data_IF_939852678744
#
_entry.id   IF_939852678744
#
_cell.length_a   1.000
_cell.length_b   1.000
_cell.length_c   1.000
_cell.angle_alpha   90.00
_cell.angle_beta   90.00
_cell.angle_gamma   90.00
#
_symmetry.space_group_name_H-M   'P 1'
#
loop_
_entity.id
_entity.type
_entity.pdbx_description
1 polymer ?
#
# COMPACT_ATOMS: atom_id res chain seq x y z
N UNK A 1 -16.67 -2.88 14.20
CA UNK A 1 -17.17 -4.36 13.41
C UNK A 1 -17.59 -4.97 14.41
N UNK A 2 -18.45 -6.14 14.33
CA UNK A 2 -18.68 -6.47 16.11
C UNK A 2 -19.32 -8.09 15.75
N UNK A 3 -18.98 -9.19 16.14
CA UNK A 3 -18.97 -10.47 16.12
C UNK A 3 -20.91 -11.10 17.31
N UNK A 4 -21.38 -12.00 16.66
CA UNK A 4 -22.24 -12.40 17.29
C UNK A 4 -21.15 -13.72 18.46
N UNK A 5 -21.60 -13.84 19.55
CA UNK A 5 -21.02 -14.94 20.56
C UNK A 5 -22.15 -15.29 21.14
N UNK A 6 -22.46 -16.61 21.42
CA UNK A 6 -23.91 -16.93 21.80
C UNK A 6 -24.90 -15.95 21.78
N UNK A 7 -25.09 -15.43 20.73
CA UNK A 7 -26.31 -14.57 20.54
C UNK A 7 -26.21 -12.95 21.16
N UNK A 8 -24.91 -12.89 21.52
CA UNK A 8 -24.51 -11.65 22.06
C UNK A 8 -23.67 -10.89 20.93
N UNK A 9 -24.05 -9.61 20.81
CA UNK A 9 -22.95 -8.83 19.56
C UNK A 9 -21.86 -8.37 20.63
N UNK A 10 -21.12 -8.54 20.31
CA UNK A 10 -20.22 -8.31 21.10
C UNK A 10 -18.63 -7.24 20.01
N UNK A 11 -18.65 -6.39 20.34
CA UNK A 11 -17.18 -5.69 19.58
C UNK A 11 -16.11 -5.66 19.53
N UNK A 12 -15.62 -5.76 18.40
CA UNK A 12 -14.27 -6.38 17.96
C UNK A 12 -13.10 -5.27 18.35
N UNK A 13 -12.66 -5.42 19.44
CA UNK A 13 -11.69 -4.10 20.06
C UNK A 13 -10.63 -3.72 18.71
N UNK A 14 -10.53 -2.29 18.00
CA UNK A 14 -9.74 -2.30 17.27
C UNK A 14 -10.02 -2.51 16.08
N UNK A 15 -11.15 -2.59 15.18
CA UNK A 15 -12.01 -3.25 14.54
C UNK A 15 -13.11 -2.22 14.11
N UNK A 16 -13.51 -1.05 14.76
CA UNK A 16 -14.84 -0.32 14.05
C UNK A 16 -14.55 0.17 12.85
N UNK A 17 -13.90 -0.08 12.14
CA UNK A 17 -13.18 0.63 10.75
C UNK A 17 -12.42 -0.26 9.86
N UNK A 18 -12.23 -0.36 8.58
CA UNK A 18 -11.13 -0.41 7.66
C UNK A 18 -10.06 -0.07 8.29
N UNK A 19 -9.55 1.12 8.85
CA UNK A 19 -8.40 1.57 9.07
C UNK A 19 -8.19 1.59 10.35
N UNK A 20 -8.69 2.22 11.07
CA UNK A 20 -8.77 1.12 12.69
C UNK A 20 -8.46 -0.32 12.90
N UNK A 21 -8.98 -1.43 12.14
CA UNK A 21 -8.94 -2.81 11.83
C UNK A 21 -7.25 -2.75 11.28
N UNK A 22 -6.82 -1.93 10.03
CA UNK A 22 -5.34 -2.28 9.68
C UNK A 22 -4.19 -1.30 10.68
N UNK A 23 -4.57 -0.15 11.77
CA UNK A 23 -4.10 -0.20 12.54
C UNK A 23 -3.15 -0.67 13.33
N UNK A 24 -4.63 -1.94 13.90
CA UNK A 24 -4.53 -2.82 15.22
C UNK A 24 -4.00 -4.14 14.76
N UNK A 25 -3.91 -4.20 13.58
CA UNK A 25 -2.94 -5.65 12.87
C UNK A 25 -1.64 -5.06 12.54
N UNK A 26 -1.29 -3.57 12.39
CA UNK A 26 -0.12 -3.49 12.28
C UNK A 26 0.12 -3.17 14.24
N UNK A 27 -0.23 -2.52 14.98
CA UNK A 27 0.37 -2.86 16.53
C UNK A 27 0.49 -4.24 17.17
N UNK A 28 -0.74 -5.19 17.07
CA UNK A 28 -0.63 -6.11 17.39
C UNK A 28 0.14 -7.24 16.28
N UNK A 29 0.33 -7.21 15.44
CA UNK A 29 1.29 -8.42 14.63
C UNK A 29 2.70 -8.15 14.29
N UNK A 30 1.93 -6.83 12.92
CA UNK A 30 3.45 -6.47 12.09
C UNK A 30 4.82 -5.84 13.12
N UNK A 31 4.44 -5.14 13.83
CA UNK A 31 5.36 -4.07 14.67
C UNK A 31 5.96 -5.45 15.86
N UNK A 32 5.39 -6.11 16.88
CA UNK A 32 5.71 -6.97 17.09
C UNK A 32 6.55 -8.27 16.50
N UNK A 33 6.26 -8.54 15.30
CA UNK A 33 7.13 -9.13 14.23
C UNK A 33 8.09 -8.52 13.39
N UNK A 34 8.33 -7.38 14.22
CA UNK A 34 9.66 -7.03 13.57
C UNK A 34 10.03 -7.25 12.23
N UNK A 35 9.57 -6.96 11.28
CA UNK A 35 9.85 -7.21 9.72
C UNK A 35 11.21 -6.71 9.52
N UNK A 36 12.10 -6.84 8.66
CA UNK A 36 13.29 -6.31 7.70
C UNK A 36 12.44 -4.98 6.68
N UNK A 37 11.38 -5.94 5.84
CA UNK A 37 11.05 -4.59 5.41
C UNK A 37 9.61 -5.53 5.12
N UNK A 38 8.50 -4.35 4.19
CA UNK A 38 7.06 -4.67 4.41
C UNK A 38 6.77 -4.00 3.07
N UNK A 39 5.89 -4.55 2.04
CA UNK A 39 5.38 -4.37 0.92
C UNK A 39 3.79 -4.54 1.04
N UNK A 40 2.89 -3.60 0.75
CA UNK A 40 1.94 -3.57 1.02
C UNK A 40 1.03 -4.07 -0.36
N UNK A 41 0.22 -4.66 -0.63
CA UNK A 41 -0.87 -4.76 -1.97
C UNK A 41 -2.35 -4.29 -1.64
N UNK A 42 -2.91 -3.17 -2.31
CA UNK A 42 -4.05 -2.92 -1.89
C UNK A 42 -5.48 -2.44 -2.63
N UNK A 43 -5.94 -3.32 -2.77
CA UNK A 43 -7.33 -3.27 -3.63
C UNK A 43 -8.42 -1.64 -3.02
N UNK A 44 -8.56 -1.30 -4.23
CA UNK A 44 -9.52 -0.72 -3.80
C UNK A 44 -9.77 0.69 -2.97
N UNK A 45 -11.10 0.37 -1.66
CA UNK A 45 -10.87 1.50 -0.50
C UNK A 45 -9.52 0.58 -0.03
N UNK A 46 -8.77 -0.34 0.15
CA UNK A 46 -7.43 -0.69 0.71
C UNK A 46 -6.32 0.35 0.44
N UNK A 47 -6.34 1.39 -1.14
CA UNK A 47 -5.73 2.55 -0.80
C UNK A 47 -6.16 4.45 0.19
N UNK A 48 -7.16 4.17 0.86
CA UNK A 48 -7.58 4.68 1.48
C UNK A 48 -6.50 4.59 3.12
N UNK A 49 -6.93 2.93 3.06
CA UNK A 49 -6.35 2.19 4.65
C UNK A 49 -5.14 2.26 4.50
N UNK A 50 -4.37 2.46 3.12
CA UNK A 50 -2.73 2.76 3.29
C UNK A 50 -2.33 3.58 3.92
N UNK A 51 -2.75 4.78 3.44
CA UNK A 51 -2.84 6.06 3.53
C UNK A 51 -2.74 6.30 5.30
N UNK A 52 -3.81 5.92 5.30
CA UNK A 52 -4.31 5.67 6.98
C UNK A 52 -3.53 5.20 8.07
N UNK A 53 -2.96 4.08 7.08
CA UNK A 53 -1.23 3.78 8.11
C UNK A 53 -0.01 4.51 7.93
N UNK A 54 0.12 5.06 6.43
CA UNK A 54 0.99 6.25 6.38
C UNK A 54 1.11 7.23 7.28
N UNK A 55 -0.18 8.01 7.61
CA UNK A 55 -0.80 9.01 8.42
C UNK A 55 -0.20 8.50 9.74
N UNK A 56 -0.72 7.12 10.32
CA UNK A 56 -0.57 6.96 11.74
C UNK A 56 0.54 6.43 12.15
N UNK A 57 1.42 6.25 11.52
CA UNK A 57 2.89 5.36 11.64
C UNK A 57 3.68 6.33 10.92
N UNK A 58 4.01 7.63 10.97
CA UNK A 58 4.72 8.73 10.02
C UNK A 58 6.19 7.98 10.18
N UNK A 59 6.63 8.23 11.23
CA UNK A 59 8.18 7.69 11.69
C UNK A 59 8.42 6.18 10.43
N UNK A 60 7.50 5.40 11.15
CA UNK A 60 7.95 3.49 10.38
C UNK A 60 7.84 3.61 9.25
N UNK A 61 6.49 3.94 8.92
CA UNK A 61 6.26 3.14 7.22
C UNK A 61 7.38 3.88 6.44
N UNK A 62 7.69 4.72 6.66
CA UNK A 62 8.78 5.44 5.20
C UNK A 62 10.10 4.47 5.95
N UNK A 63 10.55 4.04 6.53
CA UNK A 63 11.59 2.83 7.22
C UNK A 63 11.30 1.92 6.61
N UNK A 64 10.04 0.89 6.40
CA UNK A 64 9.82 -0.19 6.49
C UNK A 64 9.26 -0.52 5.05
N UNK A 65 8.30 0.39 4.74
CA UNK A 65 7.33 -0.24 3.96
C UNK A 65 8.26 0.34 2.52
N UNK A 66 8.60 -0.41 1.59
CA UNK A 66 9.90 -0.45 0.47
C UNK A 66 8.57 0.10 -0.83
N UNK A 67 7.16 -0.66 -0.95
CA UNK A 67 6.90 -1.31 -2.07
C UNK A 67 4.96 -0.44 -1.53
N UNK A 68 4.37 0.03 -2.54
CA UNK A 68 3.02 -0.13 -2.03
C UNK A 68 2.40 -0.42 -3.75
N UNK A 69 1.85 -1.68 -3.92
CA UNK A 69 1.03 -1.68 -5.07
C UNK A 69 -0.52 -2.23 -5.10
N UNK A 70 -1.42 -0.55 -5.89
CA UNK A 70 -3.24 -0.69 -5.50
C UNK A 70 -3.17 -0.91 -6.31
N UNK A 71 -4.25 -1.65 -6.45
CA UNK A 71 -5.19 -2.34 -7.85
C UNK A 71 -6.82 -1.67 -7.73
N UNK A 72 -6.66 -0.83 -8.52
CA UNK A 72 -7.84 0.00 -9.09
C UNK A 72 -8.19 0.66 -7.70
N UNK A 73 -7.68 1.36 -6.89
CA UNK A 73 -7.85 2.18 -5.88
C UNK A 73 -8.41 3.45 -6.34
N UNK A 74 -9.14 3.69 -5.07
CA UNK A 74 -9.91 5.06 -4.95
C UNK A 74 -9.30 6.05 -3.92
N UNK A 75 -8.20 6.33 -3.57
CA UNK A 75 -7.80 6.94 -3.09
C UNK A 75 -7.46 8.18 -3.38
N UNK A 76 -7.73 9.54 -2.20
CA UNK A 76 -7.58 11.03 -2.94
C UNK A 76 -6.64 11.53 -2.14
N UNK A 77 -5.90 12.42 -2.49
CA UNK A 77 -4.93 13.28 -1.71
C UNK A 77 -5.72 14.24 -0.97
N UNK A 78 -5.84 14.41 0.44
CA UNK A 78 -6.05 15.45 1.02
C UNK A 78 -5.17 16.35 1.18
N UNK A 79 -5.45 17.99 1.18
CA UNK A 79 -5.00 18.90 1.30
C UNK A 79 -3.87 18.58 2.85
N UNK A 80 -2.56 19.00 2.57
CA UNK A 80 -1.60 19.02 3.85
C UNK A 80 -0.93 18.05 3.85
N UNK A 81 -1.35 16.99 3.03
CA UNK A 81 -0.25 15.63 2.66
C UNK A 81 0.77 15.25 2.16
N UNK A 82 1.25 16.71 1.43
CA UNK A 82 1.96 16.64 0.61
C UNK A 82 3.33 15.57 0.48
N UNK A 83 3.90 15.53 1.59
CA UNK A 83 5.59 14.68 2.04
C UNK A 83 4.83 13.02 2.35
N UNK A 84 3.49 12.81 2.94
CA UNK A 84 3.50 11.41 2.52
C UNK A 84 3.29 10.91 1.09
N UNK A 85 2.23 11.48 -0.06
CA UNK A 85 1.90 11.64 -1.12
C UNK A 85 3.12 11.69 -1.88
N UNK A 86 4.03 12.42 -1.75
CA UNK A 86 5.47 12.63 -2.14
C UNK A 86 6.20 11.48 -1.97
N UNK A 87 6.23 10.86 -0.55
CA UNK A 87 7.00 9.31 -0.33
C UNK A 87 6.53 7.95 -1.04
N UNK A 88 4.78 8.45 -1.42
CA UNK A 88 4.17 7.39 -1.60
C UNK A 88 4.24 6.91 -3.49
N UNK A 89 4.09 8.32 -4.15
CA UNK A 89 5.23 8.53 -5.33
C UNK A 89 5.75 7.46 -5.59
N UNK A 90 6.62 8.00 -4.82
CA UNK A 90 7.80 7.26 -5.46
C UNK A 90 8.01 5.68 -5.19
N UNK A 91 7.32 5.05 -4.30
CA UNK A 91 7.42 3.81 -3.58
C UNK A 91 6.15 3.20 -4.40
N UNK A 92 5.27 3.61 -4.55
CA UNK A 92 3.77 3.36 -5.33
C UNK A 92 3.27 3.16 -7.04
N UNK A 93 2.56 2.49 -7.16
CA UNK A 93 2.02 2.01 -8.23
C UNK A 93 0.48 1.41 -8.34
N UNK A 94 -0.82 2.53 -9.43
CA UNK A 94 -1.74 1.98 -8.83
C UNK A 94 -2.20 1.13 -10.40
N UNK A 95 -2.57 0.26 -9.99
CA UNK A 95 -2.74 -0.89 -11.53
C UNK A 95 -4.57 -0.74 -11.78
N UNK A 96 -4.86 0.12 -12.36
CA UNK A 96 -6.14 0.69 -12.81
C UNK A 96 -6.81 -0.15 -14.00
N UNK A 97 -8.54 -0.18 -13.86
CA UNK A 97 -9.18 -0.88 -15.02
C UNK A 97 -9.13 -0.29 -15.77
N UNK A 98 -8.71 -0.91 -16.80
CA UNK A 98 -8.51 0.10 -18.63
C UNK A 98 -8.87 -1.31 -18.85
N UNK A 99 -8.88 -0.67 -20.68
CA UNK A 99 -8.77 -1.47 -22.09
C UNK A 99 -7.39 -1.58 -22.38
N UNK A 100 -7.18 -1.05 -22.00
CA UNK A 100 -4.91 -1.22 -22.37
C UNK A 100 -4.43 -2.40 -22.04
N UNK A 101 -3.29 -2.83 -22.56
CA UNK A 101 -2.75 -3.76 -22.40
C UNK A 101 -1.92 -3.62 -20.92
N UNK A 102 -1.81 -4.56 -19.68
CA UNK A 102 -1.19 -4.72 -18.59
C UNK A 102 -0.11 -3.89 -18.55
N UNK A 103 -0.01 -2.74 -17.67
CA UNK A 103 1.32 -2.53 -17.07
C UNK A 103 1.53 -1.19 -18.53
N UNK A 104 0.26 -0.76 -19.02
CA UNK A 104 0.49 0.67 -19.83
C UNK A 104 0.30 1.88 -19.06
N UNK A 105 1.09 2.92 -19.00
CA UNK A 105 0.62 4.21 -18.05
C UNK A 105 -0.98 4.77 -18.45
N UNK A 106 -1.44 4.66 -17.61
CA UNK A 106 -2.70 5.51 -17.49
C UNK A 106 -2.72 6.85 -17.03
N UNK A 107 -2.21 7.34 -15.98
CA UNK A 107 -2.31 8.80 -15.16
C UNK A 107 -1.24 9.74 -16.19
N UNK A 108 -1.49 10.97 -16.27
CA UNK A 108 -1.29 12.36 -16.88
C UNK A 108 -1.31 13.22 -15.74
N UNK A 109 -1.56 13.25 -14.70
CA UNK A 109 -1.56 14.23 -13.83
C UNK A 109 -0.43 13.75 -12.83
N UNK A 110 0.48 14.15 -12.68
CA UNK A 110 1.89 14.66 -11.67
C UNK A 110 1.83 14.33 -10.03
N UNK A 111 0.32 14.63 -10.14
CA UNK A 111 0.39 15.13 -8.59
C UNK A 111 -0.29 14.15 -7.69
N UNK A 112 -0.40 12.57 -8.21
CA UNK A 112 -1.18 11.57 -7.96
C UNK A 112 0.14 10.59 -8.05
N UNK A 113 -0.17 9.25 -7.90
CA UNK A 113 0.29 8.19 -7.21
C UNK A 113 0.44 7.65 -9.30
N UNK A 114 1.32 7.36 -9.66
CA UNK A 114 1.46 6.88 -11.08
C UNK A 114 0.28 5.44 -11.38
N UNK A 115 -0.97 5.55 -12.26
CA UNK A 115 -1.33 4.60 -12.83
C UNK A 115 -1.24 3.87 -13.88
N UNK A 116 -1.50 2.96 -14.02
CA UNK A 116 -0.89 2.03 -14.98
C UNK A 116 -2.03 0.83 -15.22
N UNK A 117 -2.20 -0.10 -16.80
CA UNK A 117 -3.36 -0.69 -16.76
C UNK A 117 -3.18 -1.77 -15.92
N UNK A 118 -4.02 -2.44 -15.41
CA UNK A 118 -4.26 -3.51 -15.26
C UNK A 118 -4.87 -4.60 -16.19
N UNK A 119 -5.01 -3.94 -17.18
CA UNK A 119 -5.30 -5.22 -18.67
C UNK A 119 -6.58 -5.86 -18.55
N UNK A 120 -7.55 -4.82 -18.00
CA UNK A 120 -8.57 -5.72 -17.82
C UNK A 120 -9.78 -4.19 -17.19
N UNK A 121 -11.01 -4.23 -17.59
CA UNK A 121 -12.24 -2.98 -17.55
C UNK A 121 -12.69 -3.24 -16.09
N UNK A 122 -12.99 -4.74 -15.40
CA UNK A 122 -13.60 -5.14 -14.74
C UNK A 122 -13.38 -4.99 -13.20
N UNK A 123 -13.61 -3.56 -12.00
CA UNK A 123 -12.53 -3.29 -11.18
C UNK A 123 -12.12 -4.67 -10.50
N UNK A 124 -12.96 -5.60 -9.76
CA UNK A 124 -12.61 -6.94 -9.15
C UNK A 124 -11.67 -7.79 -9.90
N UNK A 125 -11.13 -7.90 -11.28
CA UNK A 125 -10.25 -8.48 -11.42
C UNK A 125 -8.80 -7.84 -11.84
N UNK A 126 -8.94 -6.34 -11.29
CA UNK A 126 -7.67 -5.96 -12.01
C UNK A 126 -7.02 -6.82 -10.98
N UNK A 127 -6.97 -7.10 -9.95
CA UNK A 127 -5.71 -7.22 -8.71
C UNK A 127 -5.57 -8.82 -9.62
N UNK A 128 -6.23 -10.03 -9.94
CA UNK A 128 -5.72 -11.33 -10.66
C UNK A 128 -5.08 -10.65 -12.00
N UNK A 129 -5.07 -9.60 -12.74
CA UNK A 129 -4.89 -9.48 -14.44
C UNK A 129 -3.94 -8.93 -14.67
N UNK A 130 -3.54 -7.90 -13.08
CA UNK A 130 -2.19 -7.20 -12.97
C UNK A 130 -1.10 -8.31 -12.44
N UNK A 131 -1.19 -9.50 -11.70
CA UNK A 131 -0.58 -9.95 -10.78
C UNK A 131 1.21 -10.26 -11.29
N UNK A 132 1.18 -10.37 -12.42
CA UNK A 132 2.57 -10.64 -12.26
C UNK A 132 3.30 -9.83 -12.66
N UNK A 133 2.81 -8.66 -13.42
CA UNK A 133 3.53 -7.07 -13.54
C UNK A 133 3.80 -6.28 -12.00
N UNK A 134 2.61 -6.60 -11.39
CA UNK A 134 2.58 -5.80 -10.10
C UNK A 134 3.43 -6.31 -8.98
N UNK A 135 4.12 -7.97 -9.05
CA UNK A 135 5.44 -8.67 -8.22
C UNK A 135 6.79 -8.55 -9.06
N UNK A 136 6.69 -8.06 -10.31
CA UNK A 136 7.78 -7.26 -10.93
C UNK A 136 7.71 -6.17 -10.45
N UNK A 137 7.19 -4.91 -10.25
CA UNK A 137 7.21 -3.88 -9.85
C UNK A 137 7.28 -3.97 -8.15
N UNK A 138 6.94 -4.67 -7.25
CA UNK A 138 7.64 -5.03 -5.68
C UNK A 138 8.99 -5.80 -5.90
N UNK A 139 9.67 -6.31 -6.73
CA UNK A 139 10.87 -6.83 -6.91
C UNK A 139 11.86 -5.82 -7.15
N UNK A 140 11.56 -5.03 -8.08
CA UNK A 140 12.50 -3.72 -8.14
C UNK A 140 12.05 -2.66 -7.22
N UNK A 141 11.03 -2.63 -6.53
CA UNK A 141 10.73 -2.17 -5.24
C UNK A 141 11.68 -2.54 -4.27
N UNK A 142 12.00 -3.66 -4.28
CA UNK A 142 13.24 -4.26 -3.09
C UNK A 142 14.42 -4.27 -3.24
N UNK A 143 15.18 -4.47 -4.48
CA UNK A 143 16.41 -4.29 -5.11
C UNK A 143 16.50 -3.07 -4.44
N UNK A 144 16.05 -1.80 -4.94
CA UNK A 144 15.99 -0.63 -4.49
C UNK A 144 16.06 0.14 -3.19
N UNK A 145 15.68 -0.47 -2.36
CA UNK A 145 15.09 -0.47 -0.80
C UNK A 145 16.74 -0.94 0.01
N UNK A 146 16.73 -2.13 -0.57
CA UNK A 146 17.92 -3.31 -0.16
C UNK A 146 19.34 -1.99 -0.18
N UNK A 147 19.35 -1.78 -1.78
CA UNK A 147 20.99 -0.69 -2.34
C UNK A 147 20.70 0.27 -1.44
N UNK A 148 19.45 1.34 -0.51
CA UNK A 148 20.02 2.06 -0.36
C UNK A 148 20.24 2.05 1.02
N UNK A 149 19.64 1.01 1.58
CA UNK A 149 20.29 0.70 2.96
C UNK A 149 21.72 -0.03 3.12
N UNK A 150 22.02 -0.75 1.83
CA UNK A 150 23.57 -0.96 1.98
C UNK A 150 24.22 0.08 2.22
N UNK A 151 23.90 1.27 1.13
CA UNK A 151 24.83 2.24 0.95
C UNK A 151 24.86 3.36 2.14
N UNK A 152 23.93 2.74 2.79
CA UNK A 152 23.98 3.82 4.02
C UNK A 152 24.44 3.07 5.32
N UNK A 153 25.34 2.16 5.50
CA UNK A 153 25.97 1.04 6.33
C UNK A 153 26.89 1.77 6.57
N UNK A 154 27.52 2.16 7.76
CA UNK A 154 28.99 2.53 8.08
C UNK A 154 30.06 1.70 7.26
N UNK A 155 30.91 2.10 6.42
CA UNK A 155 31.97 1.07 5.97
C UNK A 155 32.63 0.77 7.66
N UNK A 156 33.07 -0.40 8.12
CA UNK A 156 34.07 -0.85 8.91
C UNK A 156 35.49 -0.63 8.70
N UNK A 157 35.96 0.29 9.20
CA UNK A 157 37.34 0.39 9.56
C UNK A 157 38.26 -0.48 10.51
#
# INVERSE_FOLDING_TARGET
MFVTINGKRKEIRGSKSPEEHAKSVFEQIVFPANPESIAIVAHSYGGIVTLSLARNFRQYFPKKVFGVAFTDSVHFVPRGEEEIMSFLKKIGKNFVSSNEPVNVKISVTENDIPCYSAGHTKHEWTSYSCKDALFEFLEEKYDEFISENYSKKPRLE
#
